data_IF_275313190143
#
_entry.id   IF_275313190143
#
_cell.length_a   1.000
_cell.length_b   1.000
_cell.length_c   1.000
_cell.angle_alpha   90.00
_cell.angle_beta   90.00
_cell.angle_gamma   90.00
#
_symmetry.space_group_name_H-M   'P 1'
#
loop_
_entity.id
_entity.type
_entity.pdbx_description
1 polymer ?
#
# COMPACT_ATOMS: atom_id res chain seq x y z
N UNK A 1 -9.06 14.79 0.93
CA UNK A 1 -9.44 15.63 -0.18
C UNK A 1 -8.35 16.45 -0.32
N UNK A 2 -7.26 16.99 0.23
CA UNK A 2 -5.67 16.87 -0.68
C UNK A 2 -5.25 16.57 -1.18
N UNK A 3 -5.10 15.40 -1.06
CA UNK A 3 -4.55 14.38 -1.89
C UNK A 3 -5.11 14.22 -3.59
N UNK A 4 -6.32 14.47 -3.60
CA UNK A 4 -7.39 14.51 -4.69
C UNK A 4 -7.16 15.33 -5.28
N UNK A 5 -7.28 16.88 -4.92
CA UNK A 5 -7.36 17.98 -5.67
C UNK A 5 -5.44 18.12 -6.15
N UNK A 6 -4.71 17.94 -5.32
CA UNK A 6 -3.06 17.72 -5.65
C UNK A 6 -3.16 17.14 -7.50
N UNK A 7 -3.62 15.67 -7.34
CA UNK A 7 -3.89 14.89 -8.34
C UNK A 7 -4.68 15.38 -9.14
N UNK A 8 -5.62 15.97 -9.18
CA UNK A 8 -6.38 16.66 -10.33
C UNK A 8 -6.13 18.02 -10.82
N UNK A 9 -4.80 18.52 -10.67
CA UNK A 9 -4.02 19.58 -10.73
C UNK A 9 -2.88 18.79 -11.26
N UNK A 10 -2.40 17.88 -10.99
CA UNK A 10 -0.90 17.26 -11.73
C UNK A 10 -1.43 16.16 -12.77
N UNK A 11 -2.82 15.85 -13.05
CA UNK A 11 -3.10 15.01 -14.25
C UNK A 11 -3.52 16.60 -15.01
N UNK A 12 -3.57 17.64 -15.12
CA UNK A 12 -4.33 18.80 -15.76
C UNK A 12 -2.99 18.93 -16.79
N UNK A 13 -1.87 18.73 -16.00
CA UNK A 13 -0.34 18.80 -16.21
C UNK A 13 0.29 18.01 -17.56
N UNK A 14 -0.59 16.93 -17.70
CA UNK A 14 -0.08 15.88 -18.40
C UNK A 14 1.53 15.12 -18.23
N UNK A 15 1.79 14.08 -18.07
CA UNK A 15 2.92 13.33 -17.86
C UNK A 15 4.59 13.73 -19.12
N UNK A 16 4.03 14.42 -20.06
CA UNK A 16 5.57 15.09 -20.70
C UNK A 16 6.57 15.31 -20.62
N UNK A 17 6.65 16.20 -19.42
CA UNK A 17 7.51 16.48 -18.49
C UNK A 17 7.82 15.42 -17.24
N UNK A 18 7.93 14.63 -17.17
CA UNK A 18 7.99 13.46 -16.54
C UNK A 18 9.30 12.29 -16.47
N UNK A 19 9.53 12.37 -15.65
CA UNK A 19 10.52 11.39 -15.64
C UNK A 19 10.03 10.30 -14.96
N UNK A 20 11.08 9.00 -14.68
CA UNK A 20 10.64 8.02 -13.47
C UNK A 20 10.17 8.12 -12.19
N UNK A 21 10.48 8.94 -11.39
CA UNK A 21 11.01 9.20 -10.12
C UNK A 21 9.24 9.83 -10.32
N UNK A 22 9.11 10.96 -11.58
CA UNK A 22 7.72 11.22 -11.07
C UNK A 22 6.53 10.55 -11.13
N UNK A 23 6.89 9.57 -11.60
CA UNK A 23 6.05 8.29 -11.71
C UNK A 23 5.39 7.64 -10.87
N UNK A 24 6.27 7.37 -10.10
CA UNK A 24 6.68 6.38 -8.47
C UNK A 24 6.20 7.54 -7.55
N UNK A 25 6.11 8.78 -7.39
CA UNK A 25 5.94 9.73 -6.72
C UNK A 25 3.98 10.06 -6.76
N UNK A 26 3.66 10.41 -8.08
CA UNK A 26 2.55 10.28 -8.50
C UNK A 26 1.68 8.67 -8.31
N UNK A 27 2.11 7.64 -7.78
CA UNK A 27 1.90 6.35 -7.10
C UNK A 27 1.30 6.07 -5.86
N UNK A 28 2.13 6.88 -5.35
CA UNK A 28 2.12 6.88 -3.88
C UNK A 28 1.08 8.35 -3.70
N UNK A 29 1.14 9.23 -4.01
CA UNK A 29 -0.59 9.96 -3.93
C UNK A 29 -1.49 9.27 -4.16
N UNK A 30 -1.56 8.78 -5.41
CA UNK A 30 -2.84 7.64 -5.45
C UNK A 30 -3.21 7.20 -4.11
N UNK A 31 -1.73 6.14 -4.16
CA UNK A 31 -2.36 5.39 -3.14
C UNK A 31 -2.94 6.00 -1.25
N UNK A 32 -2.25 7.13 -0.89
CA UNK A 32 -2.62 7.66 -0.23
C UNK A 32 -4.10 8.26 -0.56
N UNK A 33 -4.67 8.53 -1.50
CA UNK A 33 -5.47 9.18 -1.83
C UNK A 33 -7.03 7.57 -2.04
N UNK A 34 -6.51 6.38 -1.71
CA UNK A 34 -7.05 4.88 -1.53
C UNK A 34 -7.79 4.61 -3.00
N UNK A 35 -6.56 4.95 -4.02
CA UNK A 35 -7.21 4.83 -5.26
C UNK A 35 -6.01 3.85 -6.01
N UNK A 36 -6.45 2.64 -5.86
CA UNK A 36 -5.37 1.57 -6.31
C UNK A 36 -5.61 1.67 -8.12
N UNK A 37 -6.73 1.75 -8.55
CA UNK A 37 -6.35 1.89 -10.06
C UNK A 37 -5.42 2.88 -10.24
N UNK A 38 -5.47 4.15 -9.90
CA UNK A 38 -4.42 4.99 -10.32
C UNK A 38 -3.38 4.80 -9.77
N UNK A 39 -2.91 4.32 -8.83
CA UNK A 39 -1.43 3.98 -8.26
C UNK A 39 -0.80 2.62 -9.26
N UNK A 40 -1.41 2.08 -9.80
CA UNK A 40 -0.94 0.44 -9.94
C UNK A 40 -1.28 1.12 -11.71
N UNK A 41 -2.04 2.05 -12.05
CA UNK A 41 -1.51 2.46 -13.81
C UNK A 41 0.09 3.44 -13.38
N UNK A 42 0.11 4.02 -12.73
CA UNK A 42 1.51 4.79 -13.01
C UNK A 42 2.54 3.81 -12.59
N UNK A 43 2.66 3.16 -11.53
CA UNK A 43 3.40 2.06 -11.55
C UNK A 43 4.16 1.04 -12.87
N UNK A 44 2.69 0.74 -13.45
CA UNK A 44 2.54 0.03 -14.75
C UNK A 44 3.66 1.04 -15.37
N UNK A 45 3.19 1.98 -16.02
CA UNK A 45 3.45 2.94 -16.59
C UNK A 45 5.06 3.23 -16.48
N UNK A 46 5.40 3.21 -14.97
CA UNK A 46 7.05 3.23 -14.88
C UNK A 46 7.63 1.73 -15.06
N UNK A 47 7.13 0.71 -14.63
CA UNK A 47 7.81 0.05 -15.29
C UNK A 47 8.25 -0.57 -16.87
N UNK A 48 7.05 -0.14 -17.25
CA UNK A 48 7.38 -0.39 -18.86
C UNK A 48 8.01 0.47 -19.46
N UNK A 49 7.80 1.92 -19.29
CA UNK A 49 8.93 3.24 -19.81
C UNK A 49 10.13 3.12 -19.29
N UNK A 50 10.55 2.85 -17.88
CA UNK A 50 11.49 3.13 -17.75
C UNK A 50 12.69 2.42 -16.61
N UNK A 51 12.10 0.79 -17.11
CA UNK A 51 13.17 -0.17 -16.32
C UNK A 51 13.46 -1.01 -17.43
N UNK A 52 14.73 -1.29 -17.47
CA UNK A 52 14.91 -2.28 -18.04
C UNK A 52 15.24 -3.68 -18.00
N UNK A 53 15.12 -4.61 -18.25
CA UNK A 53 14.72 -5.88 -18.54
C UNK A 53 15.55 -6.30 -16.70
N UNK A 54 17.18 -6.02 -16.88
CA UNK A 54 17.80 -6.14 -15.62
C UNK A 54 17.35 -5.69 -14.30
N UNK A 55 16.03 -4.76 -14.33
CA UNK A 55 15.39 -4.15 -13.38
C UNK A 55 15.90 -2.92 -12.43
N UNK A 56 17.17 -2.67 -13.56
CA UNK A 56 17.50 -1.15 -13.39
C UNK A 56 16.52 0.39 -14.26
N UNK A 57 16.34 0.82 -12.96
CA UNK A 57 15.76 2.74 -13.78
C UNK A 57 16.54 3.33 -14.55
N UNK A 58 16.07 3.64 -15.67
CA UNK A 58 16.56 5.21 -16.97
C UNK A 58 15.51 5.69 -16.45
N UNK A 59 16.02 7.08 -16.05
CA UNK A 59 15.05 8.41 -15.50
C UNK A 59 14.40 8.67 -16.73
N UNK A 60 14.86 8.48 -18.31
CA UNK A 60 13.95 8.57 -19.63
C UNK A 60 12.43 7.79 -20.04
N UNK A 61 11.85 7.98 -20.38
CA UNK A 61 11.46 7.29 -21.49
C UNK A 61 11.96 6.37 -22.57
N UNK A 62 12.84 6.14 -22.16
CA UNK A 62 13.79 5.49 -23.15
C UNK A 62 13.41 4.16 -24.32
N UNK A 63 12.06 3.48 -23.68
CA UNK A 63 11.10 2.74 -24.53
C UNK A 63 10.83 3.57 -25.36
N UNK A 64 10.28 4.66 -25.49
CA UNK A 64 9.56 5.62 -26.34
C UNK A 64 8.31 5.17 -26.50
N UNK A 65 7.67 4.72 -25.56
CA UNK A 65 6.32 4.61 -24.89
C UNK A 65 5.33 5.39 -25.05
N UNK A 66 5.68 6.94 -24.81
CA UNK A 66 5.08 8.00 -25.41
C UNK A 66 4.71 8.43 -23.73
N UNK A 67 4.97 8.21 -22.55
CA UNK A 67 4.83 8.42 -21.29
C UNK A 67 5.85 10.08 -21.27
N UNK A 68 6.67 10.21 -21.79
CA UNK A 68 7.41 11.46 -21.24
C UNK A 68 8.37 11.78 -23.23
N UNK A 69 8.37 12.85 -22.82
CA UNK A 69 9.59 13.41 -23.99
C UNK A 69 10.78 13.58 -23.74
N UNK A 70 10.85 12.72 -22.51
CA UNK A 70 12.58 12.95 -21.94
C UNK A 70 12.83 11.02 -22.33
N UNK A 71 14.15 10.60 -23.43
CA UNK A 71 14.49 9.47 -23.55
C UNK A 71 15.75 9.05 -23.13
N UNK A 72 16.14 10.09 -22.80
CA UNK A 72 17.63 9.78 -22.47
C UNK A 72 18.01 8.32 -21.58
N UNK A 73 18.69 7.83 -21.27
CA UNK A 73 19.25 6.29 -20.55
C UNK A 73 20.05 6.62 -19.47
N UNK A 74 19.92 7.61 -18.46
CA UNK A 74 20.55 8.03 -17.63
C UNK A 74 20.14 7.11 -16.12
N UNK A 75 20.94 6.64 -15.84
CA UNK A 75 21.00 5.70 -14.64
C UNK A 75 20.36 6.49 -13.38
N UNK A 76 19.46 5.99 -12.39
CA UNK A 76 19.05 6.24 -11.30
C UNK A 76 18.14 5.68 -10.24
N UNK A 77 18.66 5.89 -8.68
CA UNK A 77 17.98 4.65 -7.91
C UNK A 77 16.62 5.38 -7.30
N UNK A 78 16.09 6.55 -7.06
CA UNK A 78 15.28 6.92 -5.84
C UNK A 78 13.63 6.40 -7.07
N UNK A 79 14.02 6.47 -8.07
CA UNK A 79 12.31 5.79 -8.30
C UNK A 79 12.29 4.65 -8.16
N UNK A 80 12.98 3.71 -8.15
CA UNK A 80 13.31 2.59 -7.59
C UNK A 80 12.58 2.28 -6.36
N UNK A 81 13.35 2.88 -5.49
CA UNK A 81 12.66 3.13 -3.88
C UNK A 81 11.22 3.58 -3.78
N UNK A 82 10.92 4.73 -4.66
CA UNK A 82 9.58 5.31 -4.75
C UNK A 82 8.43 4.23 -5.24
N UNK A 83 8.64 3.57 -6.46
CA UNK A 83 8.12 2.17 -6.43
C UNK A 83 7.62 1.12 -5.29
N UNK A 84 8.57 1.14 -4.92
CA UNK A 84 8.67 0.13 -3.85
C UNK A 84 7.85 0.37 -2.73
N UNK A 85 8.05 1.65 -2.05
CA UNK A 85 7.47 2.49 -1.29
C UNK A 85 6.14 2.81 -2.00
N UNK A 86 5.46 3.21 -3.08
CA UNK A 86 4.43 2.97 -3.47
C UNK A 86 3.19 1.72 -3.43
N UNK A 87 4.13 0.74 -3.66
CA UNK A 87 3.46 -0.80 -3.41
C UNK A 87 3.39 -0.92 -2.27
N UNK A 88 4.06 -0.37 -0.93
CA UNK A 88 3.73 -0.53 0.50
C UNK A 88 2.72 0.41 0.86
N UNK A 89 2.60 1.37 0.20
CA UNK A 89 0.98 2.25 0.81
C UNK A 89 -0.10 1.69 -0.03
N UNK A 90 0.05 1.00 -1.30
CA UNK A 90 -1.15 0.55 -1.48
C UNK A 90 -1.16 -1.12 -0.64
N UNK A 91 -0.78 -1.32 0.11
CA UNK A 91 -1.04 -2.95 0.92
C UNK A 91 -1.13 -2.14 2.22
N UNK A 92 -0.13 -1.51 3.17
CA UNK A 92 -0.69 -0.87 4.16
C UNK A 92 0.00 0.16 4.39
N UNK A 93 -0.86 1.37 4.90
CA UNK A 93 -0.81 2.51 5.37
C UNK A 93 -0.79 2.63 7.13
N UNK A 94 0.08 3.85 7.56
CA UNK A 94 -0.20 3.86 9.46
C UNK A 94 -0.13 5.40 9.70
N UNK A 95 0.21 6.24 8.84
CA UNK A 95 0.22 7.78 8.89
C UNK A 95 -1.00 8.52 9.77
N UNK A 96 -1.99 8.02 9.56
CA UNK A 96 -3.29 8.58 10.25
C UNK A 96 -3.24 8.28 11.61
N UNK A 97 -2.23 7.31 12.61
CA UNK A 97 -2.31 7.08 14.18
C UNK A 97 -3.32 5.76 13.51
N UNK A 98 -3.27 5.29 12.50
CA UNK A 98 -3.85 3.69 12.56
C UNK A 98 -3.26 2.69 11.56
N UNK A 99 -3.26 1.45 11.92
CA UNK A 99 -3.16 0.55 10.64
C UNK A 99 -4.29 0.24 9.63
N UNK A 100 -4.28 0.50 8.38
CA UNK A 100 -5.08 0.77 7.16
C UNK A 100 -4.79 -0.39 6.49
N UNK A 101 -5.07 -1.67 6.29
CA UNK A 101 -4.84 -3.15 5.44
C UNK A 101 -5.45 -2.57 4.12
N UNK A 102 -4.93 -2.74 3.04
CA UNK A 102 -5.28 -3.05 1.61
C UNK A 102 -5.88 -1.77 1.16
N UNK A 103 -5.24 -0.32 1.63
CA UNK A 103 -6.49 0.78 1.24
C UNK A 103 -6.62 0.79 0.29
N UNK A 104 -5.70 0.85 -0.88
CA UNK A 104 -5.45 0.93 -2.92
C UNK A 104 -5.02 -0.06 -3.43
N UNK A 105 -6.26 -1.16 -3.76
CA UNK A 105 -6.14 -2.53 -4.05
C UNK A 105 -6.42 -2.15 -5.24
N UNK A 106 -6.19 -2.52 -6.80
CA UNK A 106 -6.83 -2.24 -7.66
C UNK A 106 -7.69 -3.56 -8.60
N UNK A 107 -8.78 -2.89 -8.51
CA UNK A 107 -9.72 -4.31 -9.22
C UNK A 107 -9.01 -6.14 -9.91
N UNK A 108 -8.72 -5.61 -10.67
CA UNK A 108 -7.71 -6.44 -10.98
C UNK A 108 -7.05 -7.45 -10.19
N UNK A 109 -6.61 -7.00 -9.10
CA UNK A 109 -6.35 -8.00 -7.75
C UNK A 109 -6.99 -8.61 -6.73
N UNK A 110 -7.86 -8.09 -7.04
CA UNK A 110 -8.95 -8.83 -5.67
C UNK A 110 -9.18 -10.04 -6.02
N UNK A 111 -9.44 -10.75 -6.92
CA UNK A 111 -9.88 -11.95 -7.26
C UNK A 111 -8.66 -13.10 -7.40
N UNK A 112 -7.66 -12.42 -7.14
CA UNK A 112 -6.21 -13.34 -7.36
C UNK A 112 -5.65 -13.80 -5.93
N UNK A 113 -6.32 -13.36 -4.85
CA UNK A 113 -5.98 -13.50 -3.72
C UNK A 113 -4.31 -12.84 -3.56
N UNK A 114 -4.19 -11.34 -2.50
CA UNK A 114 -3.45 -10.93 -2.06
C UNK A 114 -2.91 -10.90 -0.46
N UNK A 115 -1.58 -11.22 -0.64
CA UNK A 115 -1.08 -11.35 0.66
C UNK A 115 0.27 -10.39 0.27
N UNK A 116 0.69 -10.12 1.92
CA UNK A 116 2.09 -9.53 2.29
C UNK A 116 2.23 -9.94 3.51
N UNK A 117 3.55 -9.61 4.12
CA UNK A 117 4.58 -10.79 4.96
C UNK A 117 5.40 -9.80 5.90
N UNK A 118 4.89 -9.44 7.19
CA UNK A 118 6.07 -8.84 8.02
C UNK A 118 6.38 -7.48 7.86
N UNK A 119 5.74 -6.98 7.03
CA UNK A 119 5.77 -4.90 6.81
C UNK A 119 5.95 -4.60 8.35
N UNK A 120 7.05 -4.16 8.43
CA UNK A 120 7.23 -2.84 9.63
C UNK A 120 6.63 -2.16 9.81
N UNK A 121 5.72 -1.51 10.90
CA UNK A 121 5.32 -0.42 11.26
C UNK A 121 5.77 0.17 12.55
N UNK A 122 4.80 1.19 13.05
CA UNK A 122 4.90 2.30 14.60
C UNK A 122 5.39 1.05 15.33
N UNK A 123 6.07 1.40 16.85
CA UNK A 123 6.62 0.94 17.40
C UNK A 123 7.28 -0.66 17.09
N UNK A 124 7.30 -0.90 15.99
CA UNK A 124 8.67 -2.48 15.69
C UNK A 124 7.42 -3.37 15.29
N UNK A 125 6.29 -3.36 15.18
CA UNK A 125 5.06 -4.10 15.35
C UNK A 125 5.17 -4.92 13.59
N UNK A 126 5.59 -5.87 12.78
CA UNK A 126 5.33 -6.74 12.28
C UNK A 126 4.07 -7.08 11.77
N UNK A 127 3.22 -6.59 10.20
CA UNK A 127 1.97 -6.63 9.98
C UNK A 127 1.71 -7.73 8.87
N UNK A 128 1.30 -8.78 9.13
CA UNK A 128 0.84 -8.92 7.78
C UNK A 128 -0.78 -9.45 7.31
N UNK A 129 -1.11 -9.51 6.20
CA UNK A 129 -2.42 -9.28 5.64
C UNK A 129 -2.81 -10.14 4.72
N UNK A 130 -3.89 -10.62 4.57
CA UNK A 130 -4.44 -10.90 3.80
C UNK A 130 -5.70 -10.67 2.84
N UNK A 131 -5.81 -10.87 1.50
CA UNK A 131 -7.19 -11.07 0.65
C UNK A 131 -7.49 -12.11 0.54
N UNK A 132 -8.72 -12.71 0.32
CA UNK A 132 -9.49 -13.51 -0.50
C UNK A 132 -11.11 -12.96 -0.59
N UNK A 133 -11.06 -13.83 -2.08
CA UNK A 133 -12.36 -13.61 -2.74
C UNK A 133 -12.51 -11.58 -2.31
N UNK A 134 -11.89 -11.17 -2.96
CA UNK A 134 -12.27 -9.40 -2.33
C UNK A 134 -12.15 -8.96 -1.49
N UNK A 135 -11.96 -9.68 0.01
CA UNK A 135 -12.22 -9.44 0.95
C UNK A 135 -11.08 -9.43 1.83
N UNK A 136 -10.93 -8.67 2.78
CA UNK A 136 -9.74 -9.07 3.92
C UNK A 136 -10.75 -10.16 4.68
N UNK A 137 -9.34 -11.29 4.86
CA UNK A 137 -9.30 -12.15 5.48
C UNK A 137 -9.06 -12.88 6.62
N UNK A 138 -7.57 -12.13 6.66
CA UNK A 138 -6.77 -12.19 7.72
C UNK A 138 -5.91 -11.31 8.18
N UNK A 139 -5.71 -10.55 9.21
CA UNK A 139 -4.24 -9.79 9.85
C UNK A 139 -3.42 -10.77 11.10
N UNK A 140 -2.40 -10.72 10.68
CA UNK A 140 -1.34 -11.20 12.07
C UNK A 140 -0.66 -9.86 11.99
N UNK A 141 -0.19 -10.18 13.55
CA UNK A 141 0.70 -8.97 14.14
C UNK A 141 1.21 -9.90 15.46
N UNK A 142 2.70 -9.26 14.87
CA UNK A 142 3.80 -9.90 15.93
C UNK A 142 4.27 -8.39 16.61
N UNK A 143 4.29 -8.66 18.04
CA UNK A 143 3.91 -7.08 18.79
C UNK A 143 5.31 -7.62 19.56
N UNK A 144 5.96 -6.47 19.67
CA UNK A 144 7.60 -6.76 20.18
C UNK A 144 7.33 -7.06 21.82
N UNK A 145 6.21 -5.26 22.04
CA UNK A 145 6.05 -4.95 23.97
C UNK A 145 4.55 -4.80 24.33
N UNK A 146 4.53 -4.80 25.04
CA UNK A 146 2.65 -4.23 25.37
C UNK A 146 2.48 -3.13 24.68
N UNK A 147 1.20 -2.75 23.90
CA UNK A 147 0.57 -1.33 23.01
C UNK A 147 -0.31 -1.39 22.46
N UNK A 148 -0.86 -0.34 22.36
CA UNK A 148 -2.27 -0.11 22.07
C UNK A 148 -2.45 -0.09 20.36
N UNK A 149 -3.33 -0.34 19.92
CA UNK A 149 -3.13 -0.92 18.36
C UNK A 149 -4.16 -0.22 17.86
N UNK A 150 -4.57 0.53 16.88
CA UNK A 150 -5.79 0.94 16.22
C UNK A 150 -5.86 0.33 15.07
N UNK A 151 -6.75 -0.36 14.10
CA UNK A 151 -6.54 -1.23 12.93
C UNK A 151 -7.99 -0.84 11.98
N UNK A 152 -8.09 0.24 11.11
CA UNK A 152 -9.54 0.06 10.66
C UNK A 152 -9.95 -1.12 10.08
N UNK A 153 -11.27 -1.37 10.24
CA UNK A 153 -11.80 -2.60 9.72
C UNK A 153 -12.09 -2.29 8.44
N UNK A 154 -11.75 -3.51 7.53
CA UNK A 154 -12.19 -3.71 6.36
C UNK A 154 -12.33 -5.25 6.02
N UNK A 155 -12.69 -5.94 7.40
CA UNK A 155 -13.68 -7.02 7.13
C UNK A 155 -15.13 -6.76 6.63
N UNK A 156 -15.34 -7.93 5.90
CA UNK A 156 -17.08 -7.64 5.65
C UNK A 156 -18.29 -7.41 6.92
N UNK A 157 -17.15 -7.74 8.16
CA UNK A 157 -18.19 -7.66 9.45
C UNK A 157 -17.68 -6.68 10.43
N UNK A 158 -18.88 -6.24 10.94
CA UNK A 158 -18.10 -5.56 12.20
C UNK A 158 -17.47 -6.52 13.39
N UNK A 159 -17.71 -7.68 13.23
CA UNK A 159 -17.30 -7.98 14.74
C UNK A 159 -15.92 -9.54 13.84
N UNK A 160 -15.25 -9.26 14.42
CA UNK A 160 -14.09 -10.13 14.17
C UNK A 160 -13.40 -11.23 15.65
N UNK A 161 -12.75 -12.41 15.09
CA UNK A 161 -11.96 -13.36 16.04
C UNK A 161 -10.90 -12.96 16.13
N UNK A 162 -9.77 -12.74 17.62
CA UNK A 162 -8.80 -12.43 17.95
C UNK A 162 -8.96 -13.44 18.62
N UNK A 163 -7.01 -13.84 18.06
CA UNK A 163 -6.46 -15.19 18.65
C UNK A 163 -5.18 -14.81 18.96
N UNK A 164 -4.93 -14.68 20.04
CA UNK A 164 -3.60 -14.40 20.84
C UNK A 164 -2.88 -15.42 21.60
N UNK A 165 -1.38 -15.65 21.91
CA UNK A 165 -0.86 -16.43 22.44
C UNK A 165 -1.70 -16.74 23.41
N UNK A 166 -2.44 -15.93 24.58
CA UNK A 166 -2.66 -16.30 25.40
C UNK A 166 -4.02 -16.53 25.58
N UNK A 167 -4.96 -16.19 24.75
CA UNK A 167 -6.73 -16.20 24.37
C UNK A 167 -7.20 -15.81 23.20
N UNK A 168 -8.57 -16.40 23.08
CA UNK A 168 -9.45 -16.40 22.06
C UNK A 168 -10.53 -15.51 22.16
N UNK A 169 -10.67 -14.82 21.86
CA UNK A 169 -12.32 -13.61 21.81
C UNK A 169 -12.71 -13.18 20.55
N UNK A 170 -13.76 -12.64 21.22
CA UNK A 170 -14.60 -11.91 19.78
C UNK A 170 -14.35 -10.14 19.74
N UNK A 171 -13.75 -9.80 19.12
CA UNK A 171 -13.63 -8.30 19.04
C UNK A 171 -14.67 -7.81 18.68
N UNK A 172 -15.41 -6.23 18.81
CA UNK A 172 -16.12 -5.64 18.20
C UNK A 172 -15.29 -4.39 17.38
N UNK A 173 -16.00 -3.59 16.34
CA UNK A 173 -15.47 -2.61 15.96
C UNK A 173 -15.97 -1.40 16.81
N UNK A 174 -15.74 -0.20 16.39
CA UNK A 174 -16.48 1.35 17.36
C UNK A 174 -16.23 2.03 16.19
N UNK A 175 -17.00 2.77 15.39
CA UNK A 175 -16.42 3.58 14.67
C UNK A 175 -15.78 3.38 13.61
N UNK A 176 -15.81 2.32 13.07
CA UNK A 176 -14.74 1.64 11.63
C UNK A 176 -13.77 1.16 12.15
N UNK A 177 -13.50 1.23 13.63
CA UNK A 177 -11.57 0.40 13.95
C UNK A 177 -12.24 -0.40 15.07
N UNK A 178 -10.94 -1.30 14.80
CA UNK A 178 -10.70 -2.19 16.18
C UNK A 178 -9.42 -1.32 16.81
N UNK A 179 -9.49 -1.15 18.30
CA UNK A 179 -8.89 -1.09 19.15
C UNK A 179 -8.77 -1.93 20.03
N UNK A 180 -7.69 -2.09 20.12
CA UNK A 180 -6.86 -3.19 20.96
C UNK A 180 -5.35 -2.94 21.82
N UNK A 181 -5.52 -3.25 22.94
CA UNK A 181 -4.42 -3.52 24.18
C UNK A 181 -4.31 -4.96 24.07
N UNK A 182 -2.69 -4.75 23.38
CA UNK A 182 -1.87 -6.34 23.14
C UNK A 182 -1.07 -6.31 23.62
N UNK A 183 -0.56 -7.58 24.25
CA UNK A 183 0.88 -7.80 24.82
C UNK A 183 2.05 -8.20 24.10
N UNK A 184 3.07 -8.00 24.24
CA UNK A 184 4.45 -8.81 23.52
C UNK A 184 3.77 -10.29 23.33
N UNK A 185 4.00 -10.47 22.04
CA UNK A 185 3.57 -11.84 21.11
C UNK A 185 3.01 -11.64 20.12
N UNK A 186 2.27 -12.27 19.37
CA UNK A 186 1.39 -13.03 18.49
C UNK A 186 -0.26 -12.85 18.61
N UNK A 187 -0.60 -11.95 17.46
CA UNK A 187 -2.11 -12.21 17.36
C UNK A 187 -2.48 -12.30 15.86
N UNK A 188 -3.54 -12.84 16.16
CA UNK A 188 -4.27 -13.04 14.62
C UNK A 188 -5.89 -12.44 14.59
N UNK A 189 -5.89 -11.70 13.79
CA UNK A 189 -7.18 -11.54 13.41
C UNK A 189 -8.55 -11.85 12.15
N UNK A 190 -9.57 -12.69 12.16
CA UNK A 190 -9.80 -12.79 11.34
C UNK A 190 -11.66 -12.68 11.22
N UNK A 191 -11.87 -12.33 9.87
CA UNK A 191 -13.16 -12.07 9.80
C UNK A 191 -14.26 -12.49 9.76
#
# INVERSE_FOLDING_TARGET
ELYKKALSEIEKLGTGMWVGFSFAMCAQLYAMAENGAGAYEKLRQFADGFVEENGFHLNGDYKQKGYSTFHYRRFTLEALFGFCDALQEMLLQEYRGYLHLFPAIPKQWENEGIEFNGFRSYGGILVSGKIKNGYLSEIRLKIPEKMLIKIKNTFPTKRARLETDKKTQIIEETEGFFVLELEKGNAKITG
#
